data_IF_714708912802
#
_entry.id   IF_714708912802
#
_cell.length_a   1.000
_cell.length_b   1.000
_cell.length_c   1.000
_cell.angle_alpha   90.00
_cell.angle_beta   90.00
_cell.angle_gamma   90.00
#
_symmetry.space_group_name_H-M   'P 1'
#
loop_
_entity.id
_entity.type
_entity.pdbx_description
1 polymer ?
#
# COMPACT_ATOMS: atom_id res chain seq x y z
N UNK A 1 19.25 -3.55 14.33
CA UNK A 1 19.01 -4.23 13.16
C UNK A 1 17.93 -3.40 12.83
N UNK A 2 18.22 -3.05 11.35
CA UNK A 2 17.59 -1.89 10.49
C UNK A 2 16.21 -2.89 10.30
N UNK A 3 15.29 -2.87 10.43
CA UNK A 3 13.70 -3.48 9.67
C UNK A 3 13.03 -2.20 8.65
N UNK A 4 13.13 -2.75 8.06
CA UNK A 4 11.91 -2.06 6.98
C UNK A 4 10.59 -1.92 7.33
N UNK A 5 9.67 -1.52 6.94
CA UNK A 5 8.42 -1.33 7.09
C UNK A 5 7.56 -0.59 6.29
N UNK A 6 6.29 -1.55 5.56
CA UNK A 6 5.27 -0.67 5.03
C UNK A 6 4.31 -0.25 5.52
N UNK A 7 4.06 0.74 5.59
CA UNK A 7 3.06 1.96 5.90
C UNK A 7 1.80 2.03 5.20
N UNK A 8 0.60 1.49 5.34
CA UNK A 8 -0.49 1.32 4.31
C UNK A 8 -1.30 2.53 5.25
N UNK A 9 -2.27 3.49 4.59
CA UNK A 9 -3.72 3.90 4.80
C UNK A 9 -3.97 3.17 4.41
N UNK A 10 -5.45 2.71 4.70
CA UNK A 10 -6.58 2.24 4.72
C UNK A 10 -7.77 3.27 5.04
N UNK A 11 -8.98 2.95 3.76
CA UNK A 11 -10.27 3.61 3.84
C UNK A 11 -10.72 3.01 5.22
N UNK A 12 -11.16 3.45 6.37
CA UNK A 12 -12.60 3.26 6.97
C UNK A 12 -13.93 3.46 6.70
N UNK A 13 -13.70 4.66 6.39
CA UNK A 13 -14.81 5.38 5.67
C UNK A 13 -14.55 6.49 4.80
N UNK A 14 -15.57 7.10 4.39
CA UNK A 14 -15.74 8.32 3.00
C UNK A 14 -13.94 9.15 3.70
N UNK A 15 -14.58 9.90 4.89
CA UNK A 15 -13.69 10.65 5.47
C UNK A 15 -12.53 10.54 6.48
N UNK A 16 -12.57 8.81 6.94
CA UNK A 16 -11.30 8.49 8.03
C UNK A 16 -10.42 7.74 7.00
N UNK A 17 -9.57 6.75 7.67
CA UNK A 17 -8.75 6.39 7.45
C UNK A 17 -7.79 5.60 8.82
N UNK A 18 -7.47 4.29 8.46
CA UNK A 18 -6.55 3.75 9.54
C UNK A 18 -4.89 3.60 9.33
N UNK A 19 -4.14 3.54 9.84
CA UNK A 19 -2.11 3.16 9.61
C UNK A 19 -2.27 2.09 9.89
N UNK A 20 -1.78 0.96 8.82
CA UNK A 20 -1.34 -0.21 9.05
C UNK A 20 0.35 -0.88 9.19
N UNK A 21 1.15 -0.96 10.18
CA UNK A 21 2.41 -0.65 9.61
C UNK A 21 2.59 -2.68 9.54
N UNK A 22 3.53 -2.93 8.06
CA UNK A 22 3.26 -4.18 7.99
C UNK A 22 5.36 -4.33 7.92
N UNK A 23 6.02 -5.22 8.69
CA UNK A 23 7.45 -5.44 8.94
C UNK A 23 7.74 -6.33 7.33
N UNK A 24 8.26 -5.98 6.23
CA UNK A 24 8.65 -6.18 5.25
C UNK A 24 10.38 -6.81 5.21
N UNK A 25 10.91 -6.93 6.23
CA UNK A 25 12.39 -7.54 6.51
C UNK A 25 13.43 -6.68 7.11
N UNK A 26 14.74 -6.93 6.39
CA UNK A 26 15.73 -6.51 6.98
C UNK A 26 16.40 -5.89 5.97
N UNK A 27 16.49 -4.22 6.25
CA UNK A 27 17.73 -3.46 5.13
C UNK A 27 18.27 -4.42 4.41
N UNK A 28 19.22 -5.32 4.71
CA UNK A 28 20.54 -5.77 3.76
C UNK A 28 19.58 -6.68 2.64
N UNK A 29 18.12 -6.71 3.14
CA UNK A 29 17.60 -7.56 1.81
C UNK A 29 17.04 -7.20 0.91
N UNK A 30 17.08 -5.53 0.94
CA UNK A 30 16.62 -4.41 -0.03
C UNK A 30 15.57 -4.64 -1.39
N UNK A 31 14.59 -5.00 -0.47
CA UNK A 31 13.30 -5.01 -1.27
C UNK A 31 12.65 -3.53 -1.52
N UNK A 32 12.69 -3.43 -2.76
CA UNK A 32 12.03 -1.50 -2.90
C UNK A 32 10.96 -1.31 -2.39
N UNK A 33 10.32 -0.53 -1.94
CA UNK A 33 9.08 0.47 -0.94
C UNK A 33 7.60 -0.28 -2.46
N UNK A 34 7.85 0.24 -3.74
CA UNK A 34 7.01 -0.52 -4.71
C UNK A 34 6.75 -1.74 -4.54
N UNK A 35 8.13 -2.64 -4.53
CA UNK A 35 8.09 -4.33 -4.53
C UNK A 35 7.41 -4.90 -3.34
N UNK A 36 7.49 -4.49 -2.12
CA UNK A 36 6.68 -4.65 -1.24
C UNK A 36 5.26 -4.38 -1.20
N UNK A 37 4.81 -3.11 -1.66
CA UNK A 37 3.71 -2.39 -1.90
C UNK A 37 3.12 -3.38 -2.63
N UNK A 38 3.16 -4.31 -3.87
CA UNK A 38 3.21 -5.49 -4.58
C UNK A 38 2.61 -6.39 -4.31
N UNK A 39 3.38 -7.04 -3.48
CA UNK A 39 3.54 -8.42 -2.63
C UNK A 39 2.69 -8.35 -1.60
N UNK A 40 2.34 -7.48 -0.99
CA UNK A 40 1.27 -6.91 -0.12
C UNK A 40 -0.26 -6.73 0.06
N UNK A 41 -0.48 -6.11 -1.33
CA UNK A 41 -1.59 -6.27 -2.00
C UNK A 41 -2.02 -6.90 -3.01
N UNK A 42 -3.70 -6.32 -3.49
CA UNK A 42 -4.42 -6.65 -4.12
C UNK A 42 -4.88 -5.61 -5.15
N UNK A 43 -4.57 -5.70 -6.53
CA UNK A 43 -5.19 -4.69 -7.30
C UNK A 43 -6.80 -5.34 -8.13
N UNK A 44 -7.40 -4.12 -7.54
CA UNK A 44 -8.99 -4.98 -8.13
C UNK A 44 -9.47 -3.93 -9.02
N UNK A 45 -10.13 -4.59 -10.07
CA UNK A 45 -10.44 -3.66 -11.47
C UNK A 45 -12.20 -3.38 -10.91
N UNK A 46 -12.59 -2.42 -10.85
CA UNK A 46 -13.79 -1.83 -10.37
C UNK A 46 -14.63 -2.27 -12.19
N UNK A 47 -15.43 -2.58 -12.47
CA UNK A 47 -16.15 -2.54 -13.72
C UNK A 47 -17.05 -1.56 -13.73
N UNK A 48 -17.55 -1.29 -12.48
CA UNK A 48 -18.86 -0.16 -12.58
C UNK A 48 -17.90 1.25 -12.54
N UNK A 49 -17.11 1.04 -13.26
CA UNK A 49 -16.45 2.60 -12.73
C UNK A 49 -15.65 2.84 -14.21
N UNK A 50 -17.03 2.76 -15.48
CA UNK A 50 -16.16 2.83 -16.82
C UNK A 50 -16.91 3.72 -17.25
N UNK A 51 -15.93 5.13 -17.73
CA UNK A 51 -16.68 6.25 -18.06
C UNK A 51 -16.09 6.28 -19.55
N UNK A 52 -17.55 6.45 -20.93
CA UNK A 52 -16.87 6.16 -21.83
C UNK A 52 -15.97 5.40 -22.48
N UNK A 53 -14.98 5.44 -23.14
CA UNK A 53 -13.84 5.24 -23.86
C UNK A 53 -12.87 4.60 -22.66
N UNK A 54 -12.95 5.37 -21.62
CA UNK A 54 -11.48 4.58 -20.45
C UNK A 54 -11.63 3.46 -19.73
N UNK A 55 -10.54 3.12 -19.26
CA UNK A 55 -10.30 1.96 -19.32
C UNK A 55 -11.04 1.93 -17.63
N UNK A 56 -11.48 1.02 -16.56
CA UNK A 56 -11.88 0.76 -15.61
C UNK A 56 -10.98 1.41 -14.56
N UNK A 57 -11.61 2.38 -13.13
CA UNK A 57 -10.31 2.16 -11.72
C UNK A 57 -10.21 0.73 -11.70
N UNK A 58 -8.99 1.13 -11.18
CA UNK A 58 -7.91 0.22 -10.21
C UNK A 58 -8.23 0.85 -8.86
N UNK A 59 -8.84 -0.05 -8.04
CA UNK A 59 -8.13 0.06 -6.38
C UNK A 59 -7.32 -0.70 -5.69
N UNK A 60 -6.79 -0.50 -5.23
CA UNK A 60 -5.66 -1.46 -4.38
C UNK A 60 -6.36 -1.75 -3.26
N UNK A 61 -6.14 -2.83 -2.48
CA UNK A 61 -7.05 -3.70 -1.27
C UNK A 61 -5.84 -4.21 -0.72
N UNK A 62 -5.78 -4.14 0.57
CA UNK A 62 -5.17 -5.05 1.20
C UNK A 62 -6.72 -5.21 2.36
N UNK A 63 -6.92 -6.44 2.47
CA UNK A 63 -7.52 -7.46 3.36
C UNK A 63 -8.97 -7.09 3.83
N UNK A 64 -9.49 -6.11 2.37
CA UNK A 64 -10.07 -6.61 2.01
C UNK A 64 -10.73 -4.63 2.21
N UNK A 65 -9.81 -3.89 2.52
CA UNK A 65 -9.92 -2.98 2.57
C UNK A 65 -9.32 -1.70 1.65
N UNK A 66 -9.89 -0.39 0.77
CA UNK A 66 -8.61 0.02 -0.25
C UNK A 66 -7.99 0.51 0.75
N UNK A 67 -6.65 0.74 0.12
CA UNK A 67 -5.59 1.55 -0.02
C UNK A 67 -5.38 2.93 -0.21
N UNK A 68 -5.69 4.08 0.83
CA UNK A 68 -5.92 5.37 0.17
C UNK A 68 -4.51 5.87 -0.29
N UNK A 69 -3.20 5.58 0.71
CA UNK A 69 -2.04 6.14 0.34
C UNK A 69 -0.80 4.74 0.96
N UNK A 70 0.41 4.99 0.47
CA UNK A 70 1.59 3.87 1.44
C UNK A 70 2.98 4.64 1.54
N UNK A 71 3.57 4.19 2.58
CA UNK A 71 5.15 4.84 2.43
C UNK A 71 5.77 3.79 3.23
N UNK A 72 7.37 3.47 2.83
CA UNK A 72 7.95 2.94 3.34
C UNK A 72 8.87 3.88 4.46
N UNK A 73 9.07 2.82 5.58
CA UNK A 73 10.06 3.66 6.70
C UNK A 73 10.94 2.53 7.46
N UNK A 74 12.25 3.06 7.96
CA UNK A 74 12.77 1.95 8.84
C UNK A 74 12.80 2.03 9.76
N UNK A 75 13.51 1.56 10.97
CA UNK A 75 12.73 1.62 12.46
C UNK A 75 13.50 2.34 13.40
N UNK A 76 14.33 3.34 12.40
CA UNK A 76 14.62 4.85 12.73
C UNK A 76 14.12 5.80 12.47
N UNK A 77 13.04 5.86 11.57
CA UNK A 77 11.61 6.74 11.05
C UNK A 77 12.33 7.09 9.70
N UNK A 78 13.64 6.81 8.88
CA UNK A 78 13.81 7.65 7.88
C UNK A 78 12.60 6.66 6.47
N UNK A 79 12.30 7.81 5.65
CA UNK A 79 11.46 7.31 4.62
C UNK A 79 12.29 6.38 3.83
N UNK A 80 11.87 5.58 3.10
CA UNK A 80 12.48 4.52 2.00
C UNK A 80 11.76 4.41 0.87
N UNK A 81 12.77 5.03 -0.29
CA UNK A 81 11.86 5.15 -1.98
C UNK A 81 11.57 3.68 -1.86
#
# INVERSE_FOLDING_TARGET
MNMLFLILGLLTSSTSYELVKIPIGMAAKQMTCSQAFTKHTISVENPNYKVGNYEPMTYIKYKGKTVFFHYCKDSFGKYIP
#
